data_IF_744163378185
#
_entry.id   IF_744163378185
#
_cell.length_a   1.000
_cell.length_b   1.000
_cell.length_c   1.000
_cell.angle_alpha   90.00
_cell.angle_beta   90.00
_cell.angle_gamma   90.00
#
_symmetry.space_group_name_H-M   'P 1'
#
loop_
_entity.id
_entity.type
_entity.pdbx_description
1 polymer ?
#
# COMPACT_ATOMS: atom_id res chain seq x y z
N UNK A 1 -20.89 -52.33 24.36
CA UNK A 1 -19.44 -53.21 23.91
C UNK A 1 -18.46 -52.02 23.35
N UNK A 2 -17.11 -51.79 23.93
CA UNK A 2 -16.64 -51.02 23.62
C UNK A 2 -15.92 -51.58 22.06
N UNK A 3 -15.33 -50.45 20.82
CA UNK A 3 -15.03 -50.93 19.32
C UNK A 3 -14.01 -51.44 19.49
N UNK A 4 -13.61 -51.95 18.23
CA UNK A 4 -12.34 -52.90 18.56
C UNK A 4 -11.01 -51.91 17.86
N UNK A 5 -11.51 -50.75 17.76
CA UNK A 5 -10.86 -49.28 17.89
C UNK A 5 -10.07 -48.69 19.14
N UNK A 6 -11.19 -48.80 19.99
CA UNK A 6 -11.31 -48.38 21.28
C UNK A 6 -10.40 -49.00 22.36
N UNK A 7 -10.34 -50.53 21.40
CA UNK A 7 -9.55 -51.12 22.88
C UNK A 7 -7.82 -51.32 22.34
N UNK A 8 -7.84 -50.96 21.06
CA UNK A 8 -6.26 -50.36 20.33
C UNK A 8 -5.47 -49.28 20.69
N UNK A 9 -6.71 -48.33 20.95
CA UNK A 9 -6.08 -46.80 21.77
C UNK A 9 -5.84 -47.19 23.25
N UNK A 10 -6.52 -48.17 23.96
CA UNK A 10 -6.88 -48.37 24.81
C UNK A 10 -5.41 -49.30 25.19
N UNK A 11 -5.13 -50.47 24.81
CA UNK A 11 -3.62 -50.97 24.83
C UNK A 11 -2.58 -50.34 24.32
N UNK A 12 -2.73 -49.48 23.71
CA UNK A 12 -1.61 -48.42 23.33
C UNK A 12 -1.34 -47.14 24.41
N UNK A 13 -2.36 -46.54 24.88
CA UNK A 13 -2.34 -45.85 26.10
C UNK A 13 -1.42 -46.63 27.19
N UNK A 14 -1.99 -48.10 27.85
CA UNK A 14 -1.33 -48.87 28.42
C UNK A 14 0.30 -49.16 28.27
N UNK A 15 0.86 -49.15 27.45
CA UNK A 15 1.87 -49.59 26.71
C UNK A 15 2.95 -48.48 26.96
N UNK A 16 2.29 -47.27 26.56
CA UNK A 16 2.72 -45.99 26.66
C UNK A 16 3.14 -45.74 28.44
N UNK A 17 2.17 -45.41 29.04
CA UNK A 17 1.95 -45.86 30.66
C UNK A 17 2.95 -46.42 31.09
N UNK A 18 3.16 -47.79 31.04
CA UNK A 18 4.58 -48.55 31.56
C UNK A 18 5.65 -48.65 31.14
N UNK A 19 5.71 -47.21 29.83
CA UNK A 19 7.00 -47.18 29.82
C UNK A 19 7.47 -45.58 29.87
N UNK A 20 7.83 -45.17 31.01
CA UNK A 20 7.70 -43.49 31.45
C UNK A 20 9.14 -43.08 29.99
N UNK A 21 9.58 -43.59 29.47
CA UNK A 21 11.33 -43.35 28.51
C UNK A 21 10.15 -43.13 27.24
N UNK A 22 9.51 -44.37 26.70
CA UNK A 22 8.94 -44.60 25.58
C UNK A 22 7.88 -43.13 25.39
N UNK A 23 7.31 -43.12 26.66
CA UNK A 23 6.03 -41.76 26.45
C UNK A 23 7.09 -40.47 26.52
N UNK A 24 8.02 -40.33 27.15
CA UNK A 24 9.09 -39.10 26.89
C UNK A 24 9.62 -38.99 25.63
N UNK A 25 10.20 -39.73 25.22
CA UNK A 25 10.28 -39.99 23.67
C UNK A 25 9.52 -39.83 22.59
N UNK A 26 8.40 -40.03 22.98
CA UNK A 26 7.21 -39.51 22.00
C UNK A 26 6.66 -38.40 21.96
N UNK A 27 6.52 -37.83 23.53
CA UNK A 27 6.19 -36.72 23.69
C UNK A 27 7.27 -35.54 23.11
N UNK A 28 8.64 -35.81 23.20
CA UNK A 28 9.64 -34.81 22.63
C UNK A 28 9.37 -34.93 21.06
N UNK A 29 9.40 -36.13 20.15
CA UNK A 29 8.73 -36.53 18.58
C UNK A 29 8.04 -35.32 18.55
N UNK A 30 7.11 -34.99 19.17
CA UNK A 30 5.79 -34.73 18.55
C UNK A 30 6.05 -33.38 19.23
N UNK A 31 6.54 -32.46 20.02
CA UNK A 31 6.75 -31.06 20.77
C UNK A 31 8.06 -30.63 19.76
N UNK A 32 8.63 -31.80 18.99
CA UNK A 32 9.76 -31.10 17.70
C UNK A 32 8.70 -31.00 16.54
N UNK A 33 8.14 -31.98 15.92
CA UNK A 33 7.40 -32.10 14.81
C UNK A 33 6.67 -30.74 14.99
N UNK A 34 5.97 -29.38 16.17
CA UNK A 34 5.25 -28.64 15.79
C UNK A 34 5.85 -27.60 15.71
N UNK A 35 7.42 -27.49 16.15
CA UNK A 35 8.01 -26.62 16.27
C UNK A 35 8.49 -26.39 14.39
N UNK A 36 9.07 -27.43 13.64
CA UNK A 36 9.36 -27.80 12.85
C UNK A 36 8.15 -27.24 11.44
N UNK A 37 6.64 -27.91 11.69
CA UNK A 37 5.69 -27.34 10.95
C UNK A 37 5.45 -25.18 11.22
N UNK A 38 5.47 -24.84 12.78
CA UNK A 38 5.65 -23.29 12.60
C UNK A 38 6.33 -22.88 12.26
N UNK A 39 7.92 -23.30 12.38
CA UNK A 39 9.19 -22.44 11.42
C UNK A 39 8.52 -22.39 9.84
N UNK A 40 8.13 -23.86 9.55
CA UNK A 40 7.58 -23.57 7.88
C UNK A 40 7.03 -23.17 7.45
N UNK A 41 5.65 -22.74 8.15
CA UNK A 41 4.47 -21.38 8.12
C UNK A 41 5.26 -20.01 8.04
N UNK A 42 5.81 -19.74 9.35
CA UNK A 42 6.58 -18.69 9.68
C UNK A 42 7.84 -18.22 8.03
N UNK A 43 8.42 -19.03 7.92
CA UNK A 43 8.76 -19.14 6.48
C UNK A 43 8.00 -18.74 5.28
N UNK A 44 6.80 -19.58 4.83
CA UNK A 44 6.19 -19.67 4.17
C UNK A 44 5.71 -18.17 3.95
N UNK A 45 5.04 -17.03 5.48
CA UNK A 45 4.62 -16.18 5.27
C UNK A 45 5.45 -14.98 4.98
N UNK A 46 6.82 -14.89 5.42
CA UNK A 46 8.06 -14.31 5.18
C UNK A 46 8.22 -14.24 4.03
N UNK A 47 7.67 -15.22 2.96
CA UNK A 47 8.18 -15.45 1.86
C UNK A 47 7.01 -14.82 0.62
N UNK A 48 6.04 -15.15 1.45
CA UNK A 48 4.71 -14.08 0.50
C UNK A 48 4.80 -12.64 0.70
N UNK A 49 4.95 -12.18 1.58
CA UNK A 49 5.51 -10.79 2.30
C UNK A 49 6.35 -10.41 1.35
N UNK A 50 7.53 -10.71 0.94
CA UNK A 50 8.64 -10.37 0.31
C UNK A 50 8.47 -10.12 -1.05
N UNK A 51 7.64 -11.26 -1.62
CA UNK A 51 6.63 -11.40 -3.06
C UNK A 51 5.68 -10.63 -3.62
N UNK A 52 5.01 -10.22 -2.60
CA UNK A 52 3.99 -8.62 -2.48
C UNK A 52 4.44 -7.75 -2.66
N UNK A 53 5.31 -7.32 -1.83
CA UNK A 53 6.02 -6.45 -1.25
C UNK A 53 7.13 -5.84 -2.84
N UNK A 54 7.50 -6.92 -3.60
CA UNK A 54 8.72 -6.67 -4.59
C UNK A 54 7.57 -6.80 -5.85
N UNK A 55 6.09 -7.20 -5.44
CA UNK A 55 4.87 -6.70 -6.57
C UNK A 55 4.36 -5.27 -6.82
N UNK A 56 4.17 -5.19 -5.89
CA UNK A 56 3.95 -3.11 -5.19
C UNK A 56 5.16 -2.37 -5.82
N UNK A 57 6.59 -2.90 -5.35
CA UNK A 57 7.56 -1.82 -6.00
C UNK A 57 7.79 -2.14 -7.45
N UNK A 58 7.57 -3.12 -8.30
CA UNK A 58 7.66 -3.08 -9.69
C UNK A 58 6.33 -2.11 -10.13
N UNK A 59 5.83 -2.53 -9.51
CA UNK A 59 4.53 -1.71 -10.02
C UNK A 59 4.55 -0.40 -10.02
N UNK A 60 4.59 0.19 -8.54
CA UNK A 60 5.10 1.63 -8.79
C UNK A 60 6.01 1.78 -9.39
N UNK A 61 7.58 1.23 -9.74
CA UNK A 61 7.93 1.89 -10.78
C UNK A 61 7.33 2.30 -12.45
N UNK A 62 6.58 1.25 -12.38
CA UNK A 62 5.76 1.07 -13.62
C UNK A 62 5.18 2.45 -13.80
N UNK A 63 4.17 2.97 -12.77
CA UNK A 63 3.34 4.00 -13.10
C UNK A 63 4.60 5.49 -13.00
N UNK A 64 5.40 5.48 -12.46
CA UNK A 64 6.40 6.54 -12.48
C UNK A 64 7.01 6.51 -13.75
N UNK A 65 7.40 5.34 -15.08
CA UNK A 65 7.77 5.30 -16.10
C UNK A 65 6.58 5.99 -16.82
N UNK A 66 5.25 5.41 -16.77
CA UNK A 66 4.70 5.85 -17.45
C UNK A 66 4.07 7.51 -17.49
N UNK A 67 3.86 8.23 -15.93
CA UNK A 67 3.71 9.75 -15.86
C UNK A 67 4.65 10.17 -16.84
N UNK A 68 6.23 9.53 -16.37
CA UNK A 68 7.42 10.14 -17.27
C UNK A 68 7.08 10.78 -18.75
N UNK A 69 6.50 9.27 -19.24
CA UNK A 69 6.62 9.21 -20.68
C UNK A 69 5.57 10.23 -20.91
N UNK A 70 4.11 10.32 -20.24
CA UNK A 70 2.95 11.24 -20.73
C UNK A 70 3.79 12.50 -20.57
N UNK A 71 4.42 12.96 -19.23
CA UNK A 71 4.68 14.25 -19.68
C UNK A 71 5.95 14.52 -20.66
N UNK A 72 6.67 14.04 -21.19
CA UNK A 72 7.25 14.05 -22.31
C UNK A 72 6.55 14.32 -23.69
N UNK A 73 5.68 13.30 -23.85
CA UNK A 73 4.83 13.61 -24.91
C UNK A 73 3.71 14.97 -24.72
N UNK A 74 3.60 15.43 -24.26
CA UNK A 74 3.16 16.97 -23.84
C UNK A 74 3.81 17.84 -24.04
N UNK A 75 5.38 17.88 -23.82
CA UNK A 75 6.43 19.01 -24.40
C UNK A 75 6.14 19.12 -25.97
N UNK A 76 6.58 17.66 -26.36
CA UNK A 76 6.15 17.77 -28.15
C UNK A 76 4.64 17.78 -28.80
N UNK A 77 3.71 17.89 -28.35
CA UNK A 77 2.48 17.97 -28.43
C UNK A 77 2.37 19.97 -28.79
N UNK A 78 2.78 20.69 -27.90
CA UNK A 78 2.57 22.08 -27.64
C UNK A 78 3.98 22.71 -28.67
N UNK A 79 5.17 21.77 -29.28
CA UNK A 79 5.90 22.64 -30.00
C UNK A 79 5.45 22.32 -31.60
N UNK A 80 4.80 21.18 -31.88
CA UNK A 80 3.74 20.99 -33.12
C UNK A 80 3.27 21.72 -33.29
N UNK A 81 2.24 22.25 -32.88
CA UNK A 81 1.21 23.25 -32.84
C UNK A 81 1.72 24.47 -32.99
N UNK A 82 2.75 25.38 -32.98
CA UNK A 82 3.63 25.93 -33.80
C UNK A 82 3.83 26.28 -35.15
N UNK A 83 3.63 25.49 -35.73
CA UNK A 83 4.13 25.32 -37.30
C UNK A 83 2.04 25.22 -37.93
N UNK A 84 1.29 25.91 -37.83
CA UNK A 84 0.32 26.43 -38.14
C UNK A 84 0.23 27.71 -37.95
N UNK A 85 0.20 28.64 -38.56
CA UNK A 85 0.51 29.53 -38.91
C UNK A 85 -1.14 30.32 -37.76
N UNK A 86 -0.37 31.19 -37.14
CA UNK A 86 -1.75 32.31 -36.64
C UNK A 86 -2.44 32.90 -37.68
N UNK A 87 -3.49 32.39 -37.96
CA UNK A 87 -4.48 33.29 -38.85
C UNK A 87 -4.55 34.68 -38.76
N UNK A 88 -4.87 35.66 -39.24
CA UNK A 88 -4.70 37.07 -38.84
C UNK A 88 -5.30 37.55 -37.78
N UNK A 89 -5.04 38.63 -36.85
CA UNK A 89 -5.27 39.14 -35.72
C UNK A 89 -6.94 39.74 -35.73
N UNK A 90 -8.02 39.08 -35.56
CA UNK A 90 -9.23 40.08 -36.16
C UNK A 90 -10.01 39.41 -34.74
N UNK A 91 -9.91 40.76 -34.17
CA UNK A 91 -10.99 41.14 -33.12
C UNK A 91 -10.22 40.66 -31.58
N UNK A 92 -9.70 41.21 -30.63
CA UNK A 92 -9.48 40.87 -29.50
C UNK A 92 -10.76 41.28 -28.44
N UNK A 93 -10.88 40.28 -27.27
CA UNK A 93 -11.43 40.95 -26.23
C UNK A 93 -9.97 40.96 -25.48
N UNK A 94 -10.02 42.82 -25.03
CA UNK A 94 -9.05 42.88 -23.78
C UNK A 94 -9.28 41.72 -22.40
N UNK A 95 -7.95 41.07 -22.40
CA UNK A 95 -7.75 40.46 -20.87
C UNK A 95 -7.31 41.15 -19.81
N UNK A 96 -7.90 42.50 -19.47
CA UNK A 96 -7.24 42.83 -17.70
C UNK A 96 -6.21 42.53 -16.73
N UNK A 97 -5.72 43.82 -16.54
CA UNK A 97 -5.15 44.36 -15.19
C UNK A 97 -3.97 43.20 -15.22
N UNK A 98 -2.72 43.62 -14.95
CA UNK A 98 -1.20 43.04 -14.50
C UNK A 98 -1.24 42.64 -13.22
N UNK A 99 -0.50 41.29 -12.80
CA UNK A 99 -0.50 40.43 -11.37
C UNK A 99 -0.04 41.68 -10.38
N UNK A 100 0.03 43.05 -10.61
CA UNK A 100 0.55 43.41 -9.59
C UNK A 100 -0.57 44.41 -9.20
N UNK A 101 -2.21 44.46 -9.86
CA UNK A 101 -3.27 44.84 -9.51
C UNK A 101 -3.98 44.02 -9.05
N UNK A 102 -3.67 42.50 -9.19
CA UNK A 102 -4.50 41.55 -8.05
C UNK A 102 -4.07 41.48 -6.85
N UNK A 103 -3.13 41.75 -6.20
CA UNK A 103 -2.10 41.46 -5.02
C UNK A 103 -2.94 42.67 -4.09
N UNK A 104 -3.18 43.97 -4.75
CA UNK A 104 -3.83 45.31 -4.22
C UNK A 104 -5.25 44.91 -3.31
N UNK A 105 -5.63 44.39 -3.93
CA UNK A 105 -7.30 44.36 -3.72
C UNK A 105 -7.71 43.16 -2.53
N UNK A 106 -7.14 42.50 -2.02
CA UNK A 106 -7.67 41.19 -1.29
C UNK A 106 -6.83 41.76 0.45
N UNK A 107 -5.93 42.73 0.40
CA UNK A 107 -5.53 43.21 2.02
C UNK A 107 -5.38 44.80 2.38
N UNK A 108 -7.00 45.06 2.06
CA UNK A 108 -7.29 46.48 2.66
C UNK A 108 -8.92 46.70 2.97
N UNK A 109 -9.51 45.22 3.12
CA UNK A 109 -10.56 45.56 3.79
C UNK A 109 -10.92 44.15 4.72
N UNK A 110 -10.19 43.96 5.63
CA UNK A 110 -10.75 43.80 6.69
C UNK A 110 -9.72 43.50 7.80
N UNK A 111 -9.38 45.04 8.33
CA UNK A 111 -8.98 46.01 9.86
C UNK A 111 -9.54 47.16 9.47
N UNK A 112 -11.15 47.44 9.86
CA UNK A 112 -11.47 48.21 10.17
C UNK A 112 -13.14 47.49 10.57
N UNK A 113 -13.53 46.70 11.45
CA UNK A 113 -14.94 46.65 11.40
C UNK A 113 -14.46 46.08 13.68
N UNK A 114 -13.48 46.71 14.24
CA UNK A 114 -13.81 46.87 15.62
C UNK A 114 -13.85 48.34 15.99
N UNK A 115 -14.77 48.76 16.21
CA UNK A 115 -15.96 49.85 16.70
C UNK A 115 -16.62 49.94 16.32
N UNK A 116 -17.37 50.57 16.87
CA UNK A 116 -19.42 50.92 17.06
C UNK A 116 -20.27 49.91 16.73
N UNK A 117 -20.56 49.08 17.66
CA UNK A 117 -21.60 48.97 18.93
C UNK A 117 -21.65 47.74 20.05
N UNK A 118 -21.43 47.92 21.10
CA UNK A 118 -21.54 47.42 22.42
C UNK A 118 -21.64 48.66 23.64
N UNK A 119 -22.94 49.37 23.45
CA UNK A 119 -23.88 49.90 24.69
C UNK A 119 -25.30 49.89 24.49
#
# INVERSE_FOLDING_TARGET
MSSKGAEIARRYRERLDADPDRRRKYLEKRGTNGKKTERLERRRVSMSLVRERRGQKKEMERGKKSRQSQRQGQCFATVRDTTRLPAAPENQPEPGLSRQQRLGASAREKVEEETERSD
#
